data_IF_312181637331
#
_entry.id   IF_312181637331
#
_cell.length_a   1.000
_cell.length_b   1.000
_cell.length_c   1.000
_cell.angle_alpha   90.00
_cell.angle_beta   90.00
_cell.angle_gamma   90.00
#
_symmetry.space_group_name_H-M   'P 1'
#
loop_
_entity.id
_entity.type
_entity.pdbx_description
1 polymer ?
#
# COMPACT_ATOMS: atom_id res chain seq x y z
N UNK A 1 -12.09 8.56 -16.11
CA UNK A 1 -13.20 8.72 -15.41
C UNK A 1 -14.24 7.85 -16.02
N UNK A 2 -14.29 7.36 -16.73
CA UNK A 2 -15.30 5.77 -17.42
C UNK A 2 -15.69 4.71 -16.09
N UNK A 3 -14.64 4.75 -15.05
CA UNK A 3 -14.64 4.08 -13.85
C UNK A 3 -15.61 4.39 -12.85
N UNK A 4 -15.87 5.45 -13.38
CA UNK A 4 -16.39 6.05 -11.43
C UNK A 4 -16.15 6.47 -10.52
N UNK A 5 -14.42 6.23 -10.71
CA UNK A 5 -13.63 6.41 -9.55
C UNK A 5 -13.82 8.16 -9.27
N UNK A 6 -13.86 8.29 -7.75
CA UNK A 6 -13.84 9.99 -7.63
C UNK A 6 -12.11 10.32 -7.19
N UNK A 7 -11.29 9.29 -7.29
CA UNK A 7 -9.78 9.48 -6.88
C UNK A 7 -9.07 7.80 -7.16
N UNK A 8 -7.85 8.50 -7.30
CA UNK A 8 -6.70 7.84 -7.61
C UNK A 8 -5.53 7.62 -6.90
N UNK A 9 -4.61 6.65 -6.33
CA UNK A 9 -3.26 6.95 -6.05
C UNK A 9 -1.80 6.93 -7.00
N UNK A 10 -1.24 7.50 -7.57
CA UNK A 10 -0.21 6.91 -7.91
C UNK A 10 0.59 6.77 -6.94
N UNK A 11 1.39 5.63 -6.85
CA UNK A 11 2.62 5.54 -6.17
C UNK A 11 3.89 4.44 -7.05
N UNK A 12 4.54 5.30 -7.61
CA UNK A 12 5.88 4.24 -8.56
C UNK A 12 6.57 3.89 -7.30
N UNK A 13 7.37 2.75 -7.98
CA UNK A 13 8.53 2.37 -7.08
C UNK A 13 10.02 3.05 -6.41
N UNK A 14 10.58 2.89 -5.58
CA UNK A 14 11.76 4.35 -4.99
C UNK A 14 12.46 3.41 -5.59
N UNK A 15 13.48 3.97 -5.66
CA UNK A 15 14.95 3.64 -6.06
C UNK A 15 15.65 2.40 -6.16
N UNK A 16 15.52 1.31 -5.25
CA UNK A 16 15.55 0.61 -4.94
C UNK A 16 14.94 -0.80 -5.90
N UNK A 17 13.96 -0.69 -6.15
CA UNK A 17 13.31 -1.36 -7.60
C UNK A 17 14.01 -1.01 -8.69
N UNK A 18 15.04 -1.14 -9.09
CA UNK A 18 15.70 -0.95 -9.73
C UNK A 18 15.31 -1.54 -11.08
N UNK A 19 14.90 -2.68 -10.96
CA UNK A 19 14.40 -3.59 -11.93
C UNK A 19 12.80 -3.02 -12.84
N UNK A 20 11.98 -2.01 -11.97
CA UNK A 20 11.23 -1.35 -12.04
C UNK A 20 11.79 -0.10 -12.98
N UNK A 21 12.44 0.49 -13.18
CA UNK A 21 12.51 1.71 -13.02
C UNK A 21 12.69 2.70 -11.71
N UNK A 22 12.57 2.46 -10.47
CA UNK A 22 12.20 2.92 -9.84
C UNK A 22 12.59 4.79 -9.86
N UNK A 23 12.02 5.36 -9.19
CA UNK A 23 12.04 6.87 -8.87
C UNK A 23 13.08 7.23 -8.09
N UNK A 24 14.08 8.20 -8.02
CA UNK A 24 15.07 9.03 -7.20
C UNK A 24 14.05 10.27 -6.63
N UNK A 25 14.85 10.93 -5.80
CA UNK A 25 14.61 12.08 -5.04
C UNK A 25 13.81 12.73 -6.02
N UNK A 26 14.68 13.21 -7.32
CA UNK A 26 14.39 14.48 -7.88
C UNK A 26 13.31 14.18 -9.31
N UNK A 27 12.99 12.84 -9.07
CA UNK A 27 11.92 12.45 -10.44
C UNK A 27 10.57 12.33 -9.33
N UNK A 28 10.21 11.92 -8.12
CA UNK A 28 9.83 11.68 -7.07
C UNK A 28 9.18 13.09 -6.96
N UNK A 29 9.99 14.10 -6.70
CA UNK A 29 9.58 15.67 -6.88
C UNK A 29 8.90 15.94 -7.67
N UNK A 30 9.36 15.66 -8.97
CA UNK A 30 9.10 16.25 -10.22
C UNK A 30 7.65 15.44 -10.15
N UNK A 31 7.14 14.14 -10.10
CA UNK A 31 6.20 13.45 -9.87
C UNK A 31 5.05 14.27 -8.90
N UNK A 32 5.27 14.60 -7.77
CA UNK A 32 4.76 15.29 -7.16
C UNK A 32 3.69 16.42 -7.64
N UNK A 33 4.77 17.46 -8.30
CA UNK A 33 4.26 18.43 -9.00
C UNK A 33 3.48 18.39 -10.43
N UNK A 34 3.94 17.08 -10.86
CA UNK A 34 2.44 16.61 -12.04
C UNK A 34 1.37 15.86 -11.61
N UNK A 35 1.43 15.95 -10.66
CA UNK A 35 0.15 15.32 -10.46
C UNK A 35 -0.35 16.48 -9.72
N UNK A 36 0.38 18.05 -8.41
CA UNK A 36 -0.67 18.70 -8.42
C UNK A 36 -1.26 19.89 -9.28
N UNK A 37 -0.40 20.02 -10.48
CA UNK A 37 -0.76 20.62 -11.65
C UNK A 37 -2.07 20.26 -12.32
N UNK A 38 -1.98 18.57 -12.12
CA UNK A 38 -3.36 17.48 -13.07
C UNK A 38 -4.58 18.41 -12.12
N UNK A 39 -3.88 18.42 -10.76
CA UNK A 39 -5.10 17.99 -9.91
C UNK A 39 -6.08 19.53 -10.35
N UNK A 40 -5.27 20.47 -10.45
CA UNK A 40 -5.49 22.09 -10.72
C UNK A 40 -6.66 22.31 -11.78
N UNK A 41 -7.10 20.82 -12.93
CA UNK A 41 -7.96 20.64 -13.81
C UNK A 41 -8.70 19.93 -13.80
N UNK A 42 -9.03 19.52 -12.58
CA UNK A 42 -10.08 18.13 -12.26
C UNK A 42 -10.73 18.83 -11.01
N UNK A 43 -12.25 18.96 -11.35
CA UNK A 43 -13.20 19.76 -10.60
C UNK A 43 -13.74 18.51 -9.39
N UNK A 44 -13.90 17.40 -10.16
CA UNK A 44 -14.28 16.09 -9.40
C UNK A 44 -13.55 14.81 -9.43
N UNK A 45 -12.35 14.80 -9.48
CA UNK A 45 -11.50 14.26 -9.68
C UNK A 45 -10.30 14.44 -8.69
N UNK A 46 -9.78 13.44 -8.11
CA UNK A 46 -8.20 13.64 -6.78
C UNK A 46 -7.55 12.53 -7.26
N UNK A 47 -6.26 13.01 -7.77
CA UNK A 47 -4.71 12.23 -7.81
C UNK A 47 -4.00 12.53 -6.70
N UNK A 48 -4.12 11.15 -6.25
CA UNK A 48 -3.00 11.33 -4.43
C UNK A 48 -1.49 11.23 -4.94
N UNK A 49 -0.90 11.59 -4.41
CA UNK A 49 0.98 11.56 -4.67
C UNK A 49 0.87 10.49 -3.70
N UNK A 50 1.93 9.43 -4.02
CA UNK A 50 2.18 8.58 -3.20
C UNK A 50 3.39 7.86 -4.06
N UNK A 51 4.16 7.13 -3.15
CA UNK A 51 5.05 5.67 -3.60
C UNK A 51 5.04 4.75 -2.97
N UNK A 52 5.70 3.88 -3.76
CA UNK A 52 5.68 2.27 -3.60
C UNK A 52 7.18 1.86 -2.60
N UNK A 53 7.47 2.23 -1.40
CA UNK A 53 9.20 2.74 -0.78
C UNK A 53 9.66 1.24 -0.27
N UNK A 54 10.40 0.94 -1.18
CA UNK A 54 11.44 -0.58 -0.57
C UNK A 54 11.58 -0.47 0.88
N UNK A 55 11.89 -1.51 1.71
CA UNK A 55 11.34 -1.36 2.82
C UNK A 55 13.11 -2.51 2.74
N UNK A 56 14.37 -1.73 3.56
CA UNK A 56 15.25 -2.20 3.65
C UNK A 56 15.26 -3.87 4.53
N UNK A 57 16.86 -4.37 4.18
CA UNK A 57 16.69 -5.61 5.29
C UNK A 57 16.77 -5.52 6.42
N UNK A 58 16.85 -4.13 7.09
CA UNK A 58 16.86 -3.70 8.90
C UNK A 58 15.57 -2.72 8.63
N UNK A 59 14.45 -2.87 8.11
CA UNK A 59 13.19 -2.23 7.93
C UNK A 59 13.24 -0.86 8.16
N UNK A 60 14.34 -0.19 7.35
CA UNK A 60 14.53 1.61 7.09
C UNK A 60 13.75 0.96 5.46
N UNK A 61 13.37 2.75 5.91
CA UNK A 61 12.83 2.96 3.92
C UNK A 61 14.08 3.40 3.20
N UNK A 62 13.49 3.17 1.84
CA UNK A 62 14.67 3.33 0.74
C UNK A 62 14.23 5.09 0.65
N UNK A 63 13.57 5.95 1.62
CA UNK A 63 13.33 7.54 1.25
C UNK A 63 13.62 7.59 2.82
N UNK A 64 14.56 9.06 2.61
CA UNK A 64 14.18 9.39 3.77
C UNK A 64 12.84 10.53 4.31
N UNK A 65 12.73 10.44 5.63
CA UNK A 65 11.60 11.27 6.16
C UNK A 65 11.22 12.49 5.70
N UNK A 66 12.10 13.51 5.13
CA UNK A 66 11.53 14.49 5.09
C UNK A 66 11.13 14.49 3.52
N UNK A 67 11.12 13.50 2.78
CA UNK A 67 10.97 13.30 1.10
C UNK A 67 9.65 12.67 1.42
N UNK A 68 9.34 11.42 2.18
CA UNK A 68 8.37 10.99 2.55
C UNK A 68 7.30 11.67 3.03
N UNK A 69 7.91 12.55 4.03
CA UNK A 69 6.65 14.17 4.23
C UNK A 69 5.99 14.97 2.97
N UNK A 70 6.36 14.78 2.05
CA UNK A 70 5.79 15.33 0.91
C UNK A 70 5.09 14.76 -0.19
N UNK A 71 4.80 13.14 0.03
CA UNK A 71 3.80 12.45 -0.19
C UNK A 71 2.33 12.70 0.36
N UNK A 72 1.46 12.65 -0.30
CA UNK A 72 -0.08 12.20 0.83
C UNK A 72 -0.02 11.21 1.11
N UNK A 73 0.42 9.77 0.93
CA UNK A 73 0.42 8.46 0.86
C UNK A 73 2.04 7.89 0.89
N UNK A 74 2.13 6.46 1.38
CA UNK A 74 3.59 5.72 1.47
C UNK A 74 2.84 3.94 1.38
N UNK A 75 2.85 3.67 0.51
CA UNK A 75 2.86 2.21 1.08
C UNK A 75 4.43 1.34 0.72
N UNK A 76 4.52 0.77 1.78
CA UNK A 76 6.07 0.23 2.23
C UNK A 76 6.06 -1.41 1.75
N UNK A 77 7.07 -1.77 0.90
CA UNK A 77 6.72 -3.35 0.38
C UNK A 77 8.32 -3.35 0.07
N UNK A 78 8.04 -5.11 0.25
CA UNK A 78 9.29 -5.88 0.00
C UNK A 78 9.85 -6.51 -1.04
N UNK A 79 10.79 -5.70 -1.88
CA UNK A 79 10.89 -6.35 -3.24
C UNK A 79 12.59 -6.93 -3.41
N UNK A 80 13.25 -7.05 -2.07
CA UNK A 80 14.48 -7.91 -1.94
C UNK A 80 14.67 -8.78 -0.95
N UNK A 81 15.94 -9.86 -0.94
CA UNK A 81 15.87 -10.29 0.56
C UNK A 81 14.98 -11.37 0.91
N UNK A 82 14.15 -11.93 -0.03
CA UNK A 82 13.28 -12.74 0.00
C UNK A 82 13.37 -14.02 1.41
N UNK A 83 14.88 -14.34 1.31
CA UNK A 83 15.64 -15.29 1.58
C UNK A 83 15.61 -15.68 3.10
N UNK A 84 15.18 -14.44 4.14
CA UNK A 84 14.95 -14.56 5.58
C UNK A 84 14.51 -15.10 6.46
N UNK A 85 14.65 -15.08 7.39
CA UNK A 85 13.46 -16.48 8.76
C UNK A 85 12.69 -15.53 8.88
N UNK A 86 11.39 -16.39 9.14
CA UNK A 86 10.11 -15.73 9.53
C UNK A 86 10.34 -14.36 10.31
N UNK A 87 11.36 -14.56 11.53
CA UNK A 87 11.48 -13.71 12.96
C UNK A 87 11.99 -12.69 12.29
N UNK A 88 12.89 -12.93 11.69
CA UNK A 88 14.04 -11.48 10.61
C UNK A 88 12.92 -10.88 9.61
N UNK A 89 12.38 -11.50 8.40
CA UNK A 89 11.10 -10.70 7.57
C UNK A 89 9.98 -9.84 8.83
N UNK A 90 9.63 -11.10 9.57
CA UNK A 90 8.45 -10.08 10.25
C UNK A 90 8.91 -8.92 10.87
N UNK A 91 10.39 -8.95 11.78
CA UNK A 91 10.64 -7.60 12.63
C UNK A 91 11.31 -6.80 11.68
N UNK A 92 11.71 -6.77 10.56
CA UNK A 92 11.85 -6.07 9.28
C UNK A 92 10.51 -5.29 9.18
N UNK A 93 9.40 -5.69 8.73
CA UNK A 93 8.26 -5.25 8.15
C UNK A 93 7.36 -4.55 9.47
N UNK A 94 7.46 -4.76 10.68
CA UNK A 94 6.73 -4.71 11.85
C UNK A 94 7.73 -3.08 12.13
N UNK A 95 9.06 -2.82 11.73
CA UNK A 95 9.88 -1.91 12.17
C UNK A 95 9.84 -0.84 10.84
N UNK A 96 9.48 -1.26 10.09
CA UNK A 96 9.16 -0.14 8.69
C UNK A 96 7.30 0.68 8.89
N UNK A 97 6.71 0.19 9.86
CA UNK A 97 5.36 -0.10 9.67
C UNK A 97 5.59 1.56 11.08
N UNK A 98 6.39 1.09 12.48
CA UNK A 98 6.45 1.79 13.16
C UNK A 98 6.80 3.66 12.74
N UNK A 99 7.39 3.41 11.33
CA UNK A 99 7.66 5.04 10.60
C UNK A 99 6.24 5.73 10.27
N UNK A 100 6.27 6.99 10.86
CA UNK A 100 4.99 7.85 10.74
C UNK A 100 4.65 8.23 9.25
N UNK A 101 5.25 8.03 8.45
CA UNK A 101 4.87 8.19 7.04
C UNK A 101 4.60 7.31 6.45
N UNK A 102 4.60 6.14 6.77
CA UNK A 102 4.05 4.69 5.93
C UNK A 102 2.61 4.47 6.44
N UNK A 103 1.62 4.47 5.24
CA UNK A 103 0.45 4.53 5.38
C UNK A 103 -0.13 3.25 5.17
N UNK A 104 0.55 2.30 4.14
CA UNK A 104 -0.11 0.82 4.18
C UNK A 104 0.89 0.26 3.77
N UNK A 105 0.77 -0.94 4.06
CA UNK A 105 1.77 -2.43 4.00
C UNK A 105 1.23 -2.92 2.55
N UNK A 106 2.15 -2.87 1.15
CA UNK A 106 1.72 -3.47 0.07
C UNK A 106 2.11 -4.86 0.06
N UNK A 107 1.41 -5.56 -1.05
CA UNK A 107 1.39 -7.27 -1.11
C UNK A 107 2.46 -8.00 -0.01
N UNK A 108 1.55 -8.29 1.17
CA UNK A 108 2.62 -8.73 2.40
C UNK A 108 3.29 -9.75 2.71
N UNK A 109 3.51 -11.14 1.40
CA UNK A 109 4.06 -12.37 1.17
C UNK A 109 5.26 -11.88 0.28
N UNK A 110 4.94 -10.85 -0.63
CA UNK A 110 5.70 -10.69 -1.93
C UNK A 110 5.39 -12.53 -3.13
N UNK A 111 4.30 -12.56 -2.94
CA UNK A 111 4.29 -14.02 -3.30
C UNK A 111 4.01 -13.24 -5.10
N UNK A 112 4.64 -14.59 -6.11
CA UNK A 112 3.81 -14.52 -7.52
C UNK A 112 2.89 -15.67 -7.55
N UNK A 113 1.63 -15.98 -7.73
CA UNK A 113 1.39 -16.90 -8.53
C UNK A 113 1.82 -17.77 -9.43
N UNK A 114 1.75 -19.06 -9.03
CA UNK A 114 2.58 -19.97 -9.87
C UNK A 114 3.90 -19.55 -10.68
N UNK A 115 4.35 -18.70 -9.84
CA UNK A 115 5.81 -18.70 -10.44
C UNK A 115 6.85 -17.76 -9.01
N UNK A 116 6.35 -17.61 -7.92
CA UNK A 116 6.79 -17.74 -6.41
C UNK A 116 6.44 -17.77 -5.41
N UNK A 117 6.85 -18.32 -4.55
CA UNK A 117 6.28 -18.33 -3.11
C UNK A 117 6.39 -17.45 -2.13
N UNK A 118 5.32 -17.03 -1.53
CA UNK A 118 5.95 -15.81 -0.23
C UNK A 118 6.84 -16.03 0.52
N UNK A 119 7.25 -15.31 0.66
CA UNK A 119 8.47 -15.30 2.02
C UNK A 119 7.51 -15.71 3.37
N UNK A 120 8.87 -16.07 3.95
CA UNK A 120 8.77 -16.16 5.54
C UNK A 120 7.84 -15.40 6.49
N UNK A 121 6.68 -15.22 6.58
CA UNK A 121 6.36 -14.21 7.58
C UNK A 121 5.12 -14.43 8.32
N UNK A 122 5.57 -14.03 9.93
CA UNK A 122 4.55 -14.32 10.94
C UNK A 122 3.12 -13.48 10.10
N UNK A 123 2.40 -13.78 9.62
CA UNK A 123 0.77 -13.25 9.63
C UNK A 123 0.26 -12.37 10.47
N UNK A 124 0.30 -13.33 11.60
CA UNK A 124 -0.56 -12.66 13.04
C UNK A 124 -0.07 -11.74 13.81
N UNK A 125 1.69 -11.92 13.67
CA UNK A 125 2.19 -10.63 14.09
C UNK A 125 2.42 -9.87 13.59
N UNK A 126 2.03 -9.86 11.71
CA UNK A 126 2.25 -8.28 11.46
C UNK A 126 1.05 -7.46 11.57
N UNK A 127 -0.30 -8.57 11.57
CA UNK A 127 -1.19 -7.34 11.81
C UNK A 127 -1.62 -7.08 12.81
N UNK A 128 -1.18 -7.55 13.87
CA UNK A 128 -1.03 -7.21 15.40
C UNK A 128 -0.27 -5.91 15.57
N UNK A 129 0.99 -5.62 14.97
CA UNK A 129 1.56 -4.54 14.31
C UNK A 129 1.12 -3.23 13.29
N UNK A 130 0.20 -4.02 12.73
CA UNK A 130 -0.44 -3.12 11.75
C UNK A 130 -1.41 -2.25 12.73
N UNK A 131 -2.42 -3.44 13.46
CA UNK A 131 -3.21 -2.43 14.63
C UNK A 131 -2.46 -1.68 15.40
N UNK A 132 -1.40 -1.81 16.08
CA UNK A 132 -0.35 -1.23 17.26
C UNK A 132 -0.27 0.51 16.40
N UNK A 133 0.65 0.22 14.70
CA UNK A 133 0.60 1.46 13.89
C UNK A 133 -0.10 2.02 13.39
N UNK A 134 -1.52 1.08 13.34
CA UNK A 134 -2.59 2.10 12.65
C UNK A 134 -2.02 2.12 11.21
N UNK A 135 -1.26 1.18 10.90
CA UNK A 135 -0.85 1.16 9.23
C UNK A 135 -2.03 0.14 8.52
N UNK A 136 -2.39 0.59 7.38
CA UNK A 136 -3.45 0.03 6.64
C UNK A 136 -2.72 -1.27 6.05
N UNK A 137 -3.09 -2.31 5.77
CA UNK A 137 -2.79 -3.40 4.90
C UNK A 137 -3.92 -3.62 3.35
N UNK A 138 -2.42 -4.08 2.61
CA UNK A 138 -2.80 -3.99 1.23
C UNK A 138 -3.97 -5.10 0.89
N UNK A 139 -4.71 -5.61 -0.20
CA UNK A 139 -5.60 -6.15 -0.57
C UNK A 139 -4.87 -6.25 -2.01
N UNK A 140 -3.80 -6.52 -2.17
CA UNK A 140 -3.64 -6.86 -3.63
C UNK A 140 -3.93 -7.52 -4.62
N UNK A 141 -4.89 -6.73 -5.45
CA UNK A 141 -6.13 -7.54 -6.35
C UNK A 141 -5.43 -8.18 -7.77
N UNK A 142 -4.11 -7.67 -7.90
CA UNK A 142 -3.27 -8.08 -9.11
C UNK A 142 -3.84 -9.87 -9.15
N UNK A 143 -4.11 -10.07 -10.52
CA UNK A 143 -4.23 -11.90 -10.41
C UNK A 143 -2.70 -12.53 -9.95
N UNK A 144 -1.67 -11.83 -10.13
CA UNK A 144 -0.85 -12.68 -10.45
C UNK A 144 -0.02 -13.01 -8.51
N UNK A 145 -0.73 -11.92 -8.04
CA UNK A 145 -0.34 -11.78 -6.42
C UNK A 145 -1.65 -12.32 -5.48
N UNK A 146 -3.04 -11.40 -5.68
CA UNK A 146 -3.83 -11.53 -4.77
C UNK A 146 -3.12 -11.82 -3.09
N UNK A 147 -2.92 -10.61 -2.26
CA UNK A 147 -2.14 -10.63 -1.22
C UNK A 147 -2.66 -9.40 -0.73
N UNK A 148 -2.82 -9.51 0.93
CA UNK A 148 -2.92 -10.84 1.79
C UNK A 148 -3.59 -12.40 1.30
N UNK A 149 -3.74 -13.17 1.37
CA UNK A 149 -4.41 -14.62 1.79
C UNK A 149 -5.44 -13.93 2.40
N UNK A 150 -6.96 -14.10 1.59
CA UNK A 150 -8.20 -13.85 2.04
C UNK A 150 -8.45 -14.50 3.31
N UNK A 151 -7.89 -15.12 4.08
CA UNK A 151 -8.53 -16.36 5.28
C UNK A 151 -7.76 -15.19 6.26
N UNK A 152 -7.02 -14.50 6.17
CA UNK A 152 -6.42 -13.37 7.07
C UNK A 152 -7.01 -12.13 7.25
N UNK A 153 -7.87 -11.86 6.49
CA UNK A 153 -8.76 -10.93 6.56
C UNK A 153 -9.59 -10.37 7.46
N UNK A 154 -10.59 -11.86 8.45
CA UNK A 154 -11.07 -12.17 9.36
C UNK A 154 -10.24 -11.13 10.26
N UNK A 155 -9.14 -11.76 10.61
CA UNK A 155 -8.45 -11.54 11.90
C UNK A 155 -7.99 -9.78 11.94
N UNK A 156 -7.54 -9.71 10.69
CA UNK A 156 -7.31 -8.03 10.47
C UNK A 156 -8.30 -7.51 10.81
N UNK A 157 -9.72 -7.50 10.21
CA UNK A 157 -10.81 -6.69 10.65
C UNK A 157 -10.98 -6.80 12.18
N UNK A 158 -11.11 -8.01 13.02
CA UNK A 158 -11.25 -7.84 14.23
C UNK A 158 -10.53 -7.23 15.39
N UNK A 159 -9.57 -7.32 14.50
CA UNK A 159 -8.04 -5.88 15.05
C UNK A 159 -8.27 -4.67 14.65
N UNK A 160 -8.94 -4.30 13.97
CA UNK A 160 -9.28 -3.29 13.42
C UNK A 160 -8.40 -2.54 12.43
N UNK A 161 -7.68 -3.29 11.90
CA UNK A 161 -6.91 -3.03 10.97
C UNK A 161 -7.86 -2.60 9.12
N UNK A 162 -7.27 -2.03 9.01
CA UNK A 162 -8.09 -1.27 7.88
C UNK A 162 -7.71 -1.90 6.41
N UNK A 163 -8.46 -2.36 5.29
CA UNK A 163 -8.19 -2.89 3.81
C UNK A 163 -7.75 -1.52 2.58
N UNK A 164 -7.18 -1.71 2.27
CA UNK A 164 -7.01 -1.34 1.16
C UNK A 164 -6.91 -2.49 -0.07
N UNK A 165 -8.43 -1.91 -0.91
CA UNK A 165 -8.11 -2.84 -2.56
C UNK A 165 -7.57 -1.92 -3.22
N UNK A 166 -5.92 -2.59 -3.73
CA UNK A 166 -5.30 -2.01 -4.29
C UNK A 166 -5.00 -2.96 -6.08
N UNK A 167 -5.30 -2.22 -6.86
CA UNK A 167 -5.13 -3.82 -8.42
C UNK A 167 -3.33 -3.69 -8.46
N UNK A 168 -2.49 -3.48 -8.12
CA UNK A 168 -1.24 -2.89 -8.27
C UNK A 168 -0.74 -2.48 -10.07
N UNK A 169 -1.70 -1.87 -10.38
CA UNK A 169 -1.63 -1.74 -11.76
C UNK A 169 -0.60 -1.26 -12.61
N UNK A 170 0.25 -1.42 -13.64
CA UNK A 170 1.44 -0.88 -14.17
C UNK A 170 0.78 -0.62 -15.86
N UNK A 171 -0.02 -0.36 -16.09
CA UNK A 171 -1.20 -0.29 -16.98
C UNK A 171 -3.10 0.44 -16.51
N UNK A 172 -3.34 1.33 -17.63
CA UNK A 172 -4.87 1.68 -17.58
C UNK A 172 -5.78 0.56 -17.55
N UNK A 173 -5.73 -0.66 -17.68
CA UNK A 173 -6.52 -2.30 -17.95
C UNK A 173 -5.94 -2.77 -17.02
N UNK A 174 -5.16 -2.23 -16.28
CA UNK A 174 -4.78 -2.83 -14.57
C UNK A 174 -5.78 -3.12 -13.80
N UNK A 175 -6.25 -1.43 -13.93
CA UNK A 175 -7.35 -0.87 -12.61
C UNK A 175 -8.36 -1.69 -12.92
N UNK A 176 -8.67 -2.75 -13.85
CA UNK A 176 -10.31 -3.09 -13.54
C UNK A 176 -10.00 -4.54 -12.69
N UNK A 177 -8.38 -4.47 -12.48
CA UNK A 177 -8.39 -5.87 -11.45
C UNK A 177 -9.22 -5.42 -10.30
N UNK A 178 -9.56 -3.98 -9.84
CA UNK A 178 -11.00 -4.04 -8.35
C UNK A 178 -11.41 -4.90 -7.98
N UNK A 179 -12.46 -5.03 -9.22
CA UNK A 179 -13.08 -6.04 -9.41
C UNK A 179 -13.54 -7.32 -9.40
N UNK A 180 -12.08 -8.36 -8.90
CA UNK A 180 -11.45 -9.23 -8.37
C UNK A 180 -11.20 -8.78 -6.88
N UNK A 181 -10.94 -8.11 -6.56
CA UNK A 181 -10.21 -7.22 -5.25
C UNK A 181 -11.56 -7.29 -4.16
N UNK A 182 -12.60 -6.75 -4.82
CA UNK A 182 -13.98 -6.72 -4.35
C UNK A 182 -14.49 -8.18 -3.82
N UNK A 183 -13.93 -9.37 -4.42
CA UNK A 183 -14.91 -10.39 -4.74
C UNK A 183 -13.98 -10.99 -3.71
N UNK A 184 -12.70 -11.12 -3.27
CA UNK A 184 -11.71 -11.61 -2.40
C UNK A 184 -11.71 -10.59 -1.16
N UNK A 185 -12.41 -9.43 -0.80
CA UNK A 185 -12.64 -8.93 0.29
C UNK A 185 -13.89 -9.69 0.80
N UNK A 186 -14.80 -9.79 -0.06
CA UNK A 186 -16.00 -10.76 0.68
C UNK A 186 -15.87 -11.87 1.01
N UNK A 187 -15.27 -12.46 0.01
CA UNK A 187 -14.52 -14.01 0.66
C UNK A 187 -14.02 -13.74 2.27
N UNK A 188 -13.00 -12.73 2.60
CA UNK A 188 -12.27 -12.24 3.36
C UNK A 188 -13.03 -11.93 4.71
N UNK A 189 -14.59 -11.56 4.68
CA UNK A 189 -15.48 -11.21 5.45
C UNK A 189 -15.18 -10.16 5.88
N UNK A 190 -14.86 -9.13 4.99
CA UNK A 190 -14.56 -7.44 5.01
C UNK A 190 -15.76 -7.05 4.36
N UNK A 191 -16.58 -5.69 5.19
CA UNK A 191 -17.50 -5.22 5.20
C UNK A 191 -17.13 -4.08 4.31
N UNK A 192 -17.99 -2.90 3.85
CA UNK A 192 -17.28 -1.75 3.12
C UNK A 192 -16.56 -1.31 4.20
N UNK A 193 -16.84 -0.48 5.82
CA UNK A 193 -16.20 -0.12 6.14
C UNK A 193 -15.24 -0.33 6.61
N UNK A 194 -14.80 -1.55 6.54
CA UNK A 194 -13.48 -2.38 6.24
C UNK A 194 -12.38 -2.17 5.65
N UNK A 195 -12.86 -1.44 4.53
CA UNK A 195 -11.62 -1.38 3.26
C UNK A 195 -11.97 0.20 2.92
N UNK A 196 -10.65 0.93 3.25
CA UNK A 196 -9.97 2.07 2.95
C UNK A 196 -10.78 2.81 2.03
N UNK A 197 -10.59 2.33 1.17
CA UNK A 197 -10.73 2.84 -0.79
C UNK A 197 -12.02 2.96 -0.90
N UNK A 198 -13.26 2.43 0.14
CA UNK A 198 -14.51 2.96 -0.36
C UNK A 198 -15.18 4.33 0.21
N UNK A 199 -13.93 4.90 1.04
CA UNK A 199 -14.41 6.02 1.52
C UNK A 199 -14.57 7.23 0.68
N UNK A 200 -15.19 8.59 1.01
CA UNK A 200 -15.39 9.42 0.20
C UNK A 200 -14.35 10.68 -0.20
N UNK A 201 -13.71 10.94 -1.24
CA UNK A 201 -12.61 11.83 -1.20
C UNK A 201 -12.38 12.68 -0.08
N UNK A 202 -13.37 13.87 0.54
CA UNK A 202 -12.64 14.14 1.38
C UNK A 202 -11.84 13.54 2.79
N UNK A 203 -12.98 12.13 2.64
CA UNK A 203 -12.77 11.36 4.02
C UNK A 203 -11.26 10.79 4.17
N UNK A 204 -10.61 10.41 2.82
CA UNK A 204 -9.58 10.06 2.19
C UNK A 204 -8.78 11.62 2.42
N UNK A 205 -8.43 12.21 1.74
CA UNK A 205 -7.85 13.85 2.14
C UNK A 205 -8.06 13.70 3.50
N UNK A 206 -8.70 13.93 4.01
CA UNK A 206 -8.87 14.19 6.00
C UNK A 206 -7.63 13.36 6.62
N UNK A 207 -7.83 11.74 5.90
CA UNK A 207 -7.00 10.66 6.36
C UNK A 207 -5.69 11.12 6.44
N UNK A 208 -5.40 10.98 5.10
CA UNK A 208 -4.06 11.46 4.30
C UNK A 208 -2.97 12.92 5.24
N UNK A 209 -3.80 13.61 5.78
CA UNK A 209 -3.46 15.08 5.98
C UNK A 209 -3.67 14.79 8.35
N UNK A 210 -4.01 13.88 8.88
CA UNK A 210 -4.09 13.20 9.97
C UNK A 210 -2.74 12.40 10.14
N UNK A 211 -1.65 12.62 11.36
CA UNK A 211 -0.64 12.14 11.96
C UNK A 211 -1.19 11.18 12.90
N UNK A 212 -0.32 9.80 12.04
CA UNK A 212 -0.62 8.71 11.90
C UNK A 212 -0.94 7.77 13.39
N UNK A 213 -0.34 8.78 14.66
CA UNK A 213 -0.70 8.79 16.18
C UNK A 213 -2.38 9.26 16.49
N UNK A 214 -3.03 9.99 15.07
CA UNK A 214 -4.03 10.53 15.36
C UNK A 214 -4.79 9.78 14.88
N UNK A 215 -5.03 9.02 13.70
CA UNK A 215 -5.96 8.40 12.72
C UNK A 215 -6.59 7.28 13.66
#
# INVERSE_FOLDING_TARGET
MDLGLQYLGIADHSKASFQANGLDEERLLEQIESIAKLNAGYEHFRLFAGSEVDIHKDGSLDFDDSLLARLDYCVASVHASFTLSEEEMTRRICRAMENEHVTMLGHLTGRLLLKRDGYAVNHAMVIDCAAETRTIIELNCNPRRLDMDWRWWKRARDKGVLCSINPDAHSTAGIHHIGLGVRLARKGWLRRQDVFNTRPVTEVENFFKTPKAKR
#
